data_IF_957982946607
#
_entry.id   IF_957982946607
#
_cell.length_a   1.000
_cell.length_b   1.000
_cell.length_c   1.000
_cell.angle_alpha   90.00
_cell.angle_beta   90.00
_cell.angle_gamma   90.00
#
_symmetry.space_group_name_H-M   'P 1'
#
loop_
_entity.id
_entity.type
_entity.pdbx_description
1 polymer ?
#
# COMPACT_ATOMS: atom_id res chain seq x y z
N UNK A 1 -9.57 -14.84 32.33
CA UNK A 1 -8.59 -14.42 30.89
C UNK A 1 -7.98 -15.67 29.91
N UNK A 2 -9.22 -15.82 29.03
CA UNK A 2 -9.20 -17.19 28.01
C UNK A 2 -8.57 -16.90 26.68
N UNK A 3 -7.04 -16.91 27.39
CA UNK A 3 -5.74 -17.18 26.14
C UNK A 3 -6.38 -18.38 25.77
N UNK A 4 -6.83 -18.90 24.26
CA UNK A 4 -6.34 -20.21 23.97
C UNK A 4 -4.88 -20.54 24.46
N UNK A 5 -5.10 -21.34 25.31
CA UNK A 5 -4.30 -22.00 25.99
C UNK A 5 -3.03 -22.41 24.79
N UNK A 6 -1.69 -22.06 24.75
CA UNK A 6 -0.35 -22.40 23.93
C UNK A 6 -0.39 -23.59 24.04
N UNK A 7 -0.91 -24.66 25.01
CA UNK A 7 -0.97 -25.91 25.56
C UNK A 7 -2.01 -26.92 24.72
N UNK A 8 -3.31 -26.44 24.27
CA UNK A 8 -4.04 -27.46 23.89
C UNK A 8 -3.68 -27.22 22.06
N UNK A 9 -2.93 -28.05 21.95
CA UNK A 9 -3.15 -28.38 20.15
C UNK A 9 -1.33 -28.64 19.98
N UNK A 10 -0.47 -28.66 20.39
CA UNK A 10 1.21 -29.05 20.22
C UNK A 10 1.70 -28.86 21.48
N UNK A 11 2.65 -30.21 21.10
CA UNK A 11 3.49 -30.88 22.36
C UNK A 11 4.37 -30.16 21.95
N UNK A 12 5.01 -29.33 21.33
CA UNK A 12 6.27 -28.08 21.25
C UNK A 12 5.83 -27.04 22.19
N UNK A 13 6.68 -26.28 22.35
CA UNK A 13 6.44 -24.96 23.21
C UNK A 13 7.21 -24.43 22.11
N UNK A 14 6.37 -22.95 21.62
CA UNK A 14 6.62 -22.04 20.74
C UNK A 14 7.94 -21.27 21.27
N UNK A 15 8.27 -20.89 19.88
CA UNK A 15 9.62 -19.89 20.11
C UNK A 15 9.27 -19.23 19.16
N UNK A 16 10.12 -17.81 19.85
CA UNK A 16 10.46 -16.59 19.24
C UNK A 16 11.58 -16.78 18.00
N UNK A 17 11.58 -15.85 16.82
CA UNK A 17 12.32 -15.61 16.54
C UNK A 17 13.69 -15.57 17.07
N UNK A 18 13.64 -14.43 17.82
CA UNK A 18 14.57 -13.84 18.51
C UNK A 18 13.95 -13.74 19.79
N UNK A 19 14.85 -14.21 21.19
CA UNK A 19 14.63 -14.25 22.78
C UNK A 19 13.13 -14.58 22.66
N UNK A 20 12.62 -15.14 23.93
CA UNK A 20 11.83 -15.25 24.40
C UNK A 20 10.21 -14.57 24.47
N UNK A 21 9.41 -15.18 23.95
CA UNK A 21 8.28 -14.11 23.96
C UNK A 21 7.69 -13.53 25.27
N UNK A 22 7.25 -12.77 24.99
CA UNK A 22 6.37 -11.86 26.26
C UNK A 22 5.26 -12.23 26.40
N UNK A 23 4.69 -13.07 27.36
CA UNK A 23 3.28 -13.68 27.76
C UNK A 23 2.41 -12.81 28.38
N UNK A 24 2.77 -11.59 28.81
CA UNK A 24 1.86 -10.50 29.55
C UNK A 24 1.50 -9.91 28.59
N UNK A 25 1.87 -9.78 27.15
CA UNK A 25 1.07 -9.19 25.84
C UNK A 25 0.47 -9.57 25.08
N UNK A 26 -0.99 -9.25 24.43
CA UNK A 26 -1.17 -10.18 23.48
C UNK A 26 -1.12 -9.66 22.36
N UNK A 27 -1.58 -9.98 20.81
CA UNK A 27 -1.11 -9.90 19.52
C UNK A 27 -2.77 -9.38 19.06
N UNK A 28 -3.99 -9.51 19.97
CA UNK A 28 -5.31 -9.28 19.35
C UNK A 28 -5.60 -7.97 19.14
N UNK A 29 -5.99 -7.55 18.09
CA UNK A 29 -6.42 -6.52 17.87
C UNK A 29 -7.19 -5.54 19.29
N UNK A 30 -7.79 -7.12 20.05
CA UNK A 30 -9.11 -6.58 20.32
C UNK A 30 -8.58 -6.25 22.17
N UNK A 31 -7.31 -6.75 22.19
CA UNK A 31 -6.54 -6.74 23.26
C UNK A 31 -7.25 -5.23 23.96
N UNK A 32 -6.93 -5.15 25.45
CA UNK A 32 -6.88 -3.81 26.70
C UNK A 32 -5.09 -2.73 25.97
N UNK A 33 -5.31 -2.07 25.59
CA UNK A 33 -3.87 -0.95 24.99
C UNK A 33 -2.55 -1.49 26.13
N UNK A 34 -2.95 -1.47 27.56
CA UNK A 34 -1.81 -1.99 28.22
C UNK A 34 -1.64 -3.17 27.96
N UNK A 35 -1.96 -4.14 27.42
CA UNK A 35 -1.80 -5.32 27.28
C UNK A 35 -1.77 -5.79 25.35
N UNK A 36 -1.23 -4.86 24.79
CA UNK A 36 -1.23 -4.96 23.62
C UNK A 36 0.03 -4.98 23.18
N UNK A 37 0.82 -6.01 22.22
CA UNK A 37 2.29 -6.38 22.24
C UNK A 37 2.77 -4.86 21.66
N UNK A 38 3.57 -4.44 22.41
CA UNK A 38 4.42 -2.93 21.79
C UNK A 38 5.18 -2.93 20.80
N UNK A 39 4.35 -2.44 19.80
CA UNK A 39 5.40 -2.16 18.48
C UNK A 39 6.79 -1.76 17.87
N UNK A 40 7.45 -1.21 19.21
CA UNK A 40 8.82 -0.52 18.96
C UNK A 40 10.02 -1.03 19.74
N UNK A 41 9.12 -2.28 20.54
CA UNK A 41 10.45 -3.07 21.17
C UNK A 41 9.83 -4.42 20.95
N UNK A 42 8.46 -4.87 20.36
CA UNK A 42 8.08 -6.48 19.75
C UNK A 42 7.36 -6.27 18.95
N UNK A 43 7.04 -7.46 17.93
CA UNK A 43 6.38 -7.73 17.02
C UNK A 43 5.43 -8.91 16.93
N UNK A 44 4.09 -8.95 16.74
CA UNK A 44 3.56 -10.24 16.57
C UNK A 44 3.84 -11.06 15.50
N UNK A 45 4.59 -12.03 16.27
CA UNK A 45 5.11 -13.16 15.19
C UNK A 45 3.60 -14.17 15.00
N UNK A 46 2.87 -14.25 13.62
CA UNK A 46 2.23 -15.60 14.09
C UNK A 46 2.38 -16.82 13.03
N UNK A 47 1.96 -17.74 13.83
CA UNK A 47 2.65 -19.21 13.30
C UNK A 47 0.63 -19.61 12.81
N UNK A 48 1.23 -20.02 11.43
CA UNK A 48 -0.56 -20.81 11.28
C UNK A 48 -0.03 -21.98 10.40
N UNK A 49 -1.28 -23.13 10.41
CA UNK A 49 -0.97 -24.02 10.17
C UNK A 49 -2.48 -24.88 9.82
N UNK A 50 -2.23 -25.40 8.89
CA UNK A 50 -3.65 -26.10 8.10
C UNK A 50 -5.27 -26.11 9.62
N UNK A 51 -5.52 -25.39 10.01
CA UNK A 51 -6.76 -25.76 11.32
C UNK A 51 -6.72 -25.17 12.62
N UNK A 52 -5.57 -24.51 12.43
CA UNK A 52 -4.73 -23.90 13.48
C UNK A 52 -3.81 -22.34 13.24
N UNK A 53 -3.85 -21.11 14.18
CA UNK A 53 -3.52 -19.85 13.91
C UNK A 53 -3.19 -19.62 15.65
N UNK A 54 -1.76 -19.21 15.90
CA UNK A 54 -1.71 -18.69 16.94
C UNK A 54 -0.57 -17.53 16.78
N UNK A 55 -0.50 -16.43 17.72
CA UNK A 55 0.30 -15.48 17.99
C UNK A 55 1.43 -15.11 19.20
N UNK A 56 2.74 -14.84 19.10
CA UNK A 56 3.44 -14.81 20.05
C UNK A 56 4.02 -13.33 19.78
N UNK A 57 4.01 -12.49 20.69
CA UNK A 57 4.61 -11.06 21.41
C UNK A 57 6.30 -11.52 21.59
N UNK A 58 6.86 -11.12 20.43
CA UNK A 58 8.15 -11.46 20.11
C UNK A 58 9.13 -9.98 20.10
N UNK A 59 10.21 -10.44 20.68
CA UNK A 59 11.12 -8.68 21.28
C UNK A 59 11.75 -8.62 19.49
N UNK A 60 11.90 -7.61 18.99
CA UNK A 60 12.74 -7.19 18.08
C UNK A 60 13.93 -7.27 18.51
N UNK A 61 15.10 -8.04 17.71
CA UNK A 61 16.29 -7.90 17.55
C UNK A 61 17.05 -6.36 17.68
N UNK A 62 16.55 -5.46 17.16
CA UNK A 62 16.59 -4.31 16.66
C UNK A 62 16.05 -3.16 16.70
N UNK A 63 16.21 -1.98 17.22
CA UNK A 63 15.15 -0.79 17.54
C UNK A 63 15.71 0.43 16.13
N UNK A 64 14.50 1.59 16.44
CA UNK A 64 14.93 2.77 15.47
C UNK A 64 15.72 3.09 16.18
N UNK A 65 17.34 3.67 15.83
CA UNK A 65 17.29 4.09 14.18
C UNK A 65 17.91 2.73 13.12
N UNK A 66 17.95 1.59 14.06
CA UNK A 66 19.10 0.43 12.95
C UNK A 66 17.73 -1.18 13.01
N UNK A 67 16.89 -0.49 12.37
CA UNK A 67 15.30 -1.96 12.79
C UNK A 67 15.87 -3.09 11.65
N UNK A 68 16.92 -2.97 11.09
CA UNK A 68 17.43 -4.36 9.62
C UNK A 68 18.34 -5.00 10.86
N UNK A 69 17.74 -6.42 11.19
CA UNK A 69 19.00 -7.23 11.59
C UNK A 69 19.33 -8.31 10.84
N UNK A 70 20.66 -8.12 10.36
CA UNK A 70 21.45 -9.43 9.25
C UNK A 70 22.85 -9.74 10.18
N UNK A 71 23.22 -10.91 10.11
CA UNK A 71 24.35 -11.39 10.31
C UNK A 71 24.74 -11.21 11.85
N UNK A 72 23.98 -11.07 12.71
CA UNK A 72 24.07 -10.76 14.45
C UNK A 72 24.01 -8.94 14.40
N UNK A 73 24.26 -8.07 13.61
CA UNK A 73 24.09 -7.05 13.82
C UNK A 73 22.82 -5.98 13.10
N UNK A 74 22.88 -4.59 14.05
CA UNK A 74 21.27 -4.10 13.64
C UNK A 74 22.41 -2.84 12.71
N UNK A 75 21.70 -2.11 11.51
CA UNK A 75 21.65 -1.87 10.63
C UNK A 75 20.45 -0.72 10.53
N UNK A 76 21.06 0.66 10.05
CA UNK A 76 19.67 1.61 10.01
C UNK A 76 19.42 1.36 8.08
N UNK A 77 18.31 1.28 8.02
CA UNK A 77 17.75 1.66 6.18
C UNK A 77 18.63 2.87 5.78
N UNK A 78 18.76 2.58 4.43
CA UNK A 78 19.59 3.27 4.08
C UNK A 78 18.99 3.98 2.78
N UNK A 79 18.31 5.16 2.40
CA UNK A 79 17.81 5.04 1.11
C UNK A 79 18.76 5.97 0.02
N UNK A 80 18.02 6.02 -1.16
CA UNK A 80 19.74 6.42 -2.42
C UNK A 80 20.91 7.62 -1.94
N UNK A 81 21.66 7.44 -2.29
CA UNK A 81 22.91 8.12 -1.58
C UNK A 81 23.09 8.11 -0.80
N UNK A 82 22.69 7.51 0.21
CA UNK A 82 22.97 7.35 1.64
C UNK A 82 24.34 6.11 1.70
N UNK A 83 25.06 6.31 3.17
CA UNK A 83 26.27 5.65 3.50
C UNK A 83 25.58 3.65 3.36
N UNK A 84 26.29 2.34 3.24
CA UNK A 84 25.88 1.65 3.43
C UNK A 84 26.84 0.79 3.48
N UNK A 85 27.12 -0.09 4.18
CA UNK A 85 27.64 -1.33 3.84
C UNK A 85 27.40 -2.58 3.35
N UNK A 86 25.95 -2.90 3.07
CA UNK A 86 25.19 -3.97 2.61
C UNK A 86 24.05 -3.80 1.17
N UNK A 87 23.79 -4.75 0.57
CA UNK A 87 22.36 -4.48 0.02
C UNK A 87 21.35 -4.24 0.41
N UNK A 88 21.29 -5.01 1.62
CA UNK A 88 20.26 -4.95 2.35
C UNK A 88 19.70 -3.59 3.29
N UNK A 89 20.30 -3.20 3.43
CA UNK A 89 20.10 -1.47 3.78
C UNK A 89 19.35 -0.43 2.89
N UNK A 90 19.62 -1.01 1.31
CA UNK A 90 19.66 0.07 0.48
C UNK A 90 17.60 -0.53 -0.20
N UNK A 91 16.81 -0.16 1.32
CA UNK A 91 15.44 -0.26 0.65
C UNK A 91 15.18 -1.71 0.59
N UNK A 92 15.55 -2.35 1.23
CA UNK A 92 15.60 -3.97 1.12
C UNK A 92 16.68 -4.91 0.09
N UNK A 93 17.59 -4.07 -0.84
CA UNK A 93 18.76 -4.26 -1.56
C UNK A 93 17.74 -4.76 -2.81
N UNK A 94 16.54 -4.81 -3.65
CA UNK A 94 15.82 -4.76 -4.57
C UNK A 94 16.22 -3.82 -5.75
N UNK A 95 15.28 -2.66 -5.60
CA UNK A 95 15.80 -1.58 -6.10
C UNK A 95 17.15 -1.06 -6.82
N UNK A 96 17.75 -1.51 -5.34
CA UNK A 96 19.20 -0.61 -5.19
C UNK A 96 20.18 -1.88 -4.64
N UNK A 97 21.73 -1.48 -5.02
CA UNK A 97 22.42 -2.30 -3.95
C UNK A 97 23.70 -1.32 -3.68
N UNK A 98 24.25 -1.53 -2.69
CA UNK A 98 25.40 -0.77 -1.95
C UNK A 98 27.00 -0.99 -2.83
N UNK A 99 26.59 0.11 -3.41
CA UNK A 99 28.16 0.31 -4.52
C UNK A 99 28.99 1.45 -3.78
N UNK A 100 30.70 0.60 -3.62
CA UNK A 100 31.29 1.90 -2.62
C UNK A 100 30.89 2.34 -1.38
N UNK A 101 30.32 1.71 -1.03
CA UNK A 101 29.68 2.33 0.71
C UNK A 101 28.49 3.05 0.08
N UNK A 102 27.67 3.94 -0.66
CA UNK A 102 26.70 4.39 -1.19
C UNK A 102 25.57 3.56 -1.78
N UNK A 103 24.22 3.66 -1.10
CA UNK A 103 22.81 2.96 -2.35
C UNK A 103 23.03 3.87 -3.56
N UNK A 104 22.92 2.84 -4.59
CA UNK A 104 23.44 3.13 -5.50
C UNK A 104 22.23 2.42 -6.67
N UNK A 105 20.99 3.00 -7.66
CA UNK A 105 20.12 1.99 -8.44
C UNK A 105 20.89 0.95 -9.58
N UNK A 106 19.94 0.01 -9.07
CA UNK A 106 20.36 -1.32 -9.78
C UNK A 106 20.42 -1.27 -11.53
N UNK A 107 20.92 -1.81 -12.46
CA UNK A 107 20.72 -1.79 -13.75
C UNK A 107 18.93 -2.00 -13.87
N UNK A 108 18.44 -1.48 -15.00
CA UNK A 108 16.76 -1.12 -15.29
C UNK A 108 15.71 -0.37 -14.17
N UNK A 109 16.65 -0.17 -12.71
CA UNK A 109 15.87 1.08 -12.32
C UNK A 109 16.61 2.75 -12.31
N UNK A 110 15.43 3.11 -11.93
CA UNK A 110 16.36 4.68 -12.83
C UNK A 110 15.91 5.86 -11.06
N UNK A 111 16.41 6.69 -10.82
CA UNK A 111 16.49 7.44 -9.94
C UNK A 111 14.96 8.34 -9.71
N UNK A 112 14.44 8.39 -8.70
CA UNK A 112 12.97 9.26 -8.19
C UNK A 112 13.05 9.80 -7.35
N UNK A 113 12.77 11.04 -6.98
CA UNK A 113 12.89 12.00 -5.98
C UNK A 113 11.07 11.68 -5.65
N UNK A 114 10.24 11.13 -4.90
CA UNK A 114 9.21 11.30 -4.93
C UNK A 114 9.18 12.08 -3.53
N UNK A 115 7.94 12.36 -3.31
CA UNK A 115 8.03 13.58 -1.75
C UNK A 115 8.46 13.65 -0.76
N UNK A 116 9.29 12.09 -0.31
CA UNK A 116 9.46 11.66 0.98
C UNK A 116 10.54 11.19 0.60
N UNK A 117 11.41 10.66 0.28
CA UNK A 117 12.88 10.20 0.41
C UNK A 117 13.17 9.84 -1.11
N UNK A 118 14.85 10.38 -1.60
CA UNK A 118 15.49 9.89 -3.04
C UNK A 118 15.41 8.09 -2.79
N UNK A 119 14.93 7.53 -4.47
CA UNK A 119 14.86 6.03 -3.93
C UNK A 119 14.94 6.06 -5.56
N UNK A 120 14.40 4.57 -5.78
CA UNK A 120 14.95 4.44 -7.21
C UNK A 120 13.61 3.48 -7.33
N UNK A 121 13.11 3.39 -8.70
CA UNK A 121 11.83 3.46 -9.45
C UNK A 121 12.38 2.07 -10.83
N UNK A 122 11.63 1.24 -10.82
CA UNK A 122 11.85 0.10 -12.04
C UNK A 122 11.48 1.01 -13.29
N UNK A 123 12.09 1.18 -14.18
CA UNK A 123 12.16 1.20 -15.51
C UNK A 123 11.30 0.87 -16.40
N UNK A 124 9.49 1.26 -16.57
CA UNK A 124 8.90 0.10 -17.67
C UNK A 124 8.20 0.86 -19.05
N UNK A 125 7.54 0.17 -19.61
CA UNK A 125 7.15 0.64 -20.64
C UNK A 125 5.67 1.60 -20.22
N UNK A 126 5.28 2.43 -21.52
CA UNK A 126 4.50 3.50 -21.13
C UNK A 126 3.12 2.92 -20.86
N UNK A 127 2.80 1.59 -21.20
CA UNK A 127 1.43 1.05 -20.88
C UNK A 127 1.33 0.41 -19.83
N UNK A 128 2.41 0.41 -18.71
CA UNK A 128 2.85 -0.31 -17.73
C UNK A 128 3.44 0.27 -16.07
N UNK A 129 3.14 0.02 -15.36
CA UNK A 129 3.42 1.02 -14.38
C UNK A 129 4.75 -0.12 -12.96
N UNK A 130 5.12 1.04 -12.81
CA UNK A 130 6.46 0.32 -11.66
C UNK A 130 6.10 0.02 -9.96
N UNK A 131 5.82 -1.70 -10.06
CA UNK A 131 5.33 -1.65 -8.58
C UNK A 131 6.53 -2.58 -8.10
N UNK A 132 7.35 -2.13 -6.75
CA UNK A 132 8.49 -2.94 -6.53
C UNK A 132 9.54 -2.89 -7.92
N UNK A 133 10.05 -4.17 -7.88
CA UNK A 133 10.70 -4.97 -8.71
C UNK A 133 10.07 -5.07 -9.93
N UNK A 134 8.57 -5.06 -10.37
CA UNK A 134 7.53 -5.64 -11.47
C UNK A 134 7.56 -4.56 -12.64
N UNK A 135 6.71 -4.48 -13.71
CA UNK A 135 5.82 -3.74 -14.36
C UNK A 135 4.91 -4.42 -14.55
N UNK A 136 3.84 -4.28 -14.10
CA UNK A 136 2.42 -4.38 -14.41
C UNK A 136 1.84 -3.52 -15.40
N UNK A 137 0.60 -3.84 -16.25
CA UNK A 137 -0.03 -3.20 -16.94
C UNK A 137 -0.82 -2.00 -16.16
N UNK A 138 -0.92 -1.35 -16.75
CA UNK A 138 -2.33 -0.53 -16.43
C UNK A 138 -3.59 -1.37 -16.62
N UNK A 139 -4.55 -0.61 -16.45
CA UNK A 139 -6.05 -1.41 -16.40
C UNK A 139 -6.98 -0.40 -16.07
N UNK A 140 -7.92 -0.79 -16.57
CA UNK A 140 -9.59 -0.32 -16.61
C UNK A 140 -10.18 -0.52 -15.52
N UNK A 141 -11.20 0.54 -15.59
CA UNK A 141 -12.40 0.29 -14.03
C UNK A 141 -12.57 -0.83 -14.08
N UNK A 142 -13.42 -1.50 -12.91
CA UNK A 142 -13.63 -3.06 -12.98
C UNK A 142 -12.72 -3.99 -13.45
N UNK A 143 -11.31 -3.91 -13.65
CA UNK A 143 -10.53 -4.67 -13.91
C UNK A 143 -9.88 -4.76 -12.63
N UNK A 144 -8.90 -6.44 -12.85
CA UNK A 144 -8.78 -7.08 -11.37
C UNK A 144 -7.04 -6.23 -11.56
N UNK A 145 -6.65 -5.90 -10.09
CA UNK A 145 -5.41 -5.20 -10.06
C UNK A 145 -4.99 -5.85 -8.46
N UNK A 146 -3.36 -5.39 -8.33
CA UNK A 146 -2.97 -5.30 -7.17
C UNK A 146 -2.54 -4.38 -6.56
N UNK A 147 -2.21 -3.49 -7.54
CA UNK A 147 -1.81 -2.40 -7.07
C UNK A 147 -2.27 -0.91 -7.22
N UNK A 148 -2.69 -0.10 -6.47
CA UNK A 148 -3.79 1.42 -7.04
C UNK A 148 -2.87 2.17 -8.10
N UNK A 149 -1.42 1.37 -7.97
CA UNK A 149 -0.69 2.46 -9.46
C UNK A 149 -1.34 2.04 -10.56
N UNK A 150 -1.52 0.90 -10.85
CA UNK A 150 -2.34 0.38 -12.01
C UNK A 150 -3.89 1.26 -12.30
N UNK A 151 -4.45 1.04 -11.68
CA UNK A 151 -5.99 1.97 -11.77
C UNK A 151 -5.74 3.34 -12.80
N UNK A 152 -6.62 3.54 -13.06
CA UNK A 152 -6.84 4.94 -14.29
C UNK A 152 -6.99 6.45 -12.96
N UNK A 153 -7.02 7.22 -12.86
CA UNK A 153 -6.48 8.57 -12.33
C UNK A 153 -8.05 8.37 -11.31
N UNK A 154 -8.64 8.91 -10.29
CA UNK A 154 -8.72 8.96 -9.18
C UNK A 154 -9.91 7.52 -8.87
N UNK A 155 -9.04 6.95 -9.08
CA UNK A 155 -9.34 5.23 -8.73
C UNK A 155 -8.32 4.98 -7.69
N UNK A 156 -8.98 3.60 -7.19
CA UNK A 156 -7.53 2.88 -6.50
C UNK A 156 -7.96 1.41 -6.27
N UNK A 157 -7.80 0.46 -6.26
CA UNK A 157 -7.60 -1.25 -6.32
C UNK A 157 -7.78 -1.54 -4.70
N UNK A 158 -9.16 -1.35 -5.08
CA UNK A 158 -10.42 -2.24 -3.85
C UNK A 158 -10.47 -3.38 -4.22
N UNK A 159 -10.32 -4.41 -2.99
CA UNK A 159 -10.30 -5.53 -2.54
C UNK A 159 -10.19 -6.42 -4.27
N UNK A 160 -9.12 -5.93 -4.62
CA UNK A 160 -8.68 -6.77 -6.38
C UNK A 160 -9.26 -5.81 -7.30
N UNK A 161 -9.94 -5.22 -7.38
CA UNK A 161 -10.83 -4.24 -8.51
C UNK A 161 -10.27 -3.03 -8.56
N UNK A 162 -10.16 -2.26 -9.81
CA UNK A 162 -10.15 -1.19 -9.74
C UNK A 162 -11.34 -0.37 -9.94
N UNK A 163 -11.60 0.25 -9.06
CA UNK A 163 -12.89 1.36 -8.04
C UNK A 163 -12.75 2.96 -8.33
N UNK A 164 -13.88 3.82 -8.22
CA UNK A 164 -13.19 5.08 -7.95
C UNK A 164 -12.91 4.88 -6.41
N UNK A 165 -12.60 5.74 -6.11
CA UNK A 165 -11.85 6.97 -5.03
C UNK A 165 -13.74 7.40 -4.28
N UNK A 166 -13.47 7.43 -3.28
CA UNK A 166 -14.27 7.78 -3.04
C UNK A 166 -14.87 9.07 -2.85
N UNK A 167 -15.72 10.11 -3.06
CA UNK A 167 -16.21 11.24 -3.49
C UNK A 167 -16.49 11.24 -5.41
N UNK A 168 -15.83 10.16 -5.80
CA UNK A 168 -15.67 10.06 -7.33
C UNK A 168 -17.01 9.33 -8.23
N UNK A 169 -17.81 9.14 -8.81
CA UNK A 169 -18.69 9.16 -9.33
C UNK A 169 -17.95 8.36 -10.76
N UNK A 170 -18.26 6.94 -11.63
CA UNK A 170 -17.82 6.33 -12.22
C UNK A 170 -19.23 6.75 -13.55
N UNK A 171 -18.59 7.24 -14.80
CA UNK A 171 -19.30 7.68 -15.33
C UNK A 171 -18.60 7.05 -16.90
N UNK A 172 -19.59 6.48 -18.05
CA UNK A 172 -19.59 5.80 -19.16
C UNK A 172 -19.42 6.60 -19.98
N UNK A 173 -18.63 6.84 -20.77
CA UNK A 173 -17.85 7.16 -21.84
C UNK A 173 -17.76 6.51 -23.45
N UNK A 174 -19.04 6.59 -24.59
CA UNK A 174 -18.91 5.87 -25.47
C UNK A 174 -17.65 5.57 -26.04
N UNK A 175 -16.61 6.67 -26.00
CA UNK A 175 -15.43 6.97 -27.00
C UNK A 175 -14.72 6.83 -26.25
N UNK A 176 -14.48 6.87 -24.72
CA UNK A 176 -13.17 7.24 -23.46
C UNK A 176 -13.10 5.81 -22.76
N UNK A 177 -14.62 5.11 -22.76
CA UNK A 177 -14.75 3.84 -21.68
C UNK A 177 -14.84 4.64 -20.81
N UNK A 178 -14.77 3.77 -19.71
CA UNK A 178 -15.53 4.44 -18.02
C UNK A 178 -14.24 5.21 -16.77
N UNK A 179 -15.07 5.90 -16.79
CA UNK A 179 -13.74 6.96 -16.37
C UNK A 179 -14.55 7.87 -14.39
N UNK A 180 -13.54 8.03 -13.92
CA UNK A 180 -13.90 8.52 -12.88
C UNK A 180 -14.38 9.84 -12.72
N UNK A 181 -15.11 10.61 -12.31
CA UNK A 181 -15.49 12.00 -12.62
C UNK A 181 -15.55 12.83 -11.34
N UNK A 182 -14.85 13.70 -10.61
CA UNK A 182 -15.77 14.92 -9.60
C UNK A 182 -17.07 15.04 -9.68
N UNK A 183 -17.91 14.67 -9.30
CA UNK A 183 -19.70 15.54 -9.28
C UNK A 183 -19.62 16.71 -8.72
N UNK A 184 -18.83 17.31 -7.95
CA UNK A 184 -18.56 18.80 -7.63
C UNK A 184 -17.96 19.53 -8.71
N UNK A 185 -17.64 18.95 -9.50
CA UNK A 185 -16.82 19.72 -10.75
C UNK A 185 -17.94 20.46 -11.82
N UNK A 186 -17.52 22.04 -11.42
CA UNK A 186 -18.34 22.48 -12.44
C UNK A 186 -18.21 22.37 -13.88
N UNK A 187 -17.19 22.00 -14.15
CA UNK A 187 -16.06 22.22 -15.59
C UNK A 187 -16.63 20.86 -16.08
N UNK A 188 -17.04 19.60 -15.99
CA UNK A 188 -17.79 18.43 -15.94
C UNK A 188 -18.56 18.26 -16.86
N UNK A 189 -18.43 17.28 -18.54
CA UNK A 189 -19.27 17.38 -19.28
C UNK A 189 -20.93 17.18 -18.89
N UNK A 190 -21.19 16.47 -17.94
CA UNK A 190 -21.79 16.09 -17.55
C UNK A 190 -22.97 17.40 -16.96
N UNK A 191 -22.07 18.25 -16.44
CA UNK A 191 -22.74 19.47 -16.08
C UNK A 191 -23.05 20.83 -16.77
N UNK A 192 -22.57 20.58 -17.61
CA UNK A 192 -22.31 21.38 -19.41
C UNK A 192 -23.89 21.16 -19.97
N UNK A 193 -24.57 19.61 -19.92
CA UNK A 193 -25.47 19.17 -20.46
C UNK A 193 -26.38 20.05 -19.75
N UNK A 194 -26.70 19.83 -18.63
CA UNK A 194 -27.55 20.10 -17.93
C UNK A 194 -27.79 21.70 -17.93
N UNK A 195 -26.68 22.41 -18.15
CA UNK A 195 -26.97 23.82 -17.97
C UNK A 195 -27.00 24.47 -19.58
N UNK A 196 -26.72 23.15 -20.57
CA UNK A 196 -27.53 24.10 -21.82
C UNK A 196 -29.21 23.45 -22.17
N UNK A 197 -29.41 22.34 -21.27
CA UNK A 197 -30.66 22.05 -21.25
C UNK A 197 -31.69 23.50 -20.36
N UNK A 198 -31.13 24.24 -19.59
CA UNK A 198 -31.74 25.41 -18.78
C UNK A 198 -32.13 26.27 -19.47
N UNK A 199 -30.90 26.34 -20.49
CA UNK A 199 -30.76 27.73 -21.53
C UNK A 199 -31.40 27.55 -22.57
N UNK A 200 -32.03 26.42 -23.12
CA UNK A 200 -32.57 25.97 -24.52
C UNK A 200 -34.42 25.57 -23.87
N UNK A 201 -34.64 25.07 -22.71
CA UNK A 201 -35.74 24.63 -22.29
C UNK A 201 -36.61 25.82 -21.86
N UNK A 202 -36.68 26.85 -22.24
CA UNK A 202 -37.54 28.39 -21.73
C UNK A 202 -38.11 28.88 -22.72
N UNK A 203 -37.72 28.19 -24.39
CA UNK A 203 -38.11 29.42 -25.27
C UNK A 203 -39.39 28.66 -25.93
N UNK A 204 -40.54 28.18 -25.11
CA UNK A 204 -41.77 27.81 -26.04
C UNK A 204 -42.71 27.40 -24.61
N UNK A 205 -43.70 29.14 -24.52
CA UNK A 205 -45.24 28.73 -24.23
C UNK A 205 -45.04 30.31 -23.23
N UNK A 206 -45.39 31.42 -24.61
CA UNK A 206 -47.01 31.91 -24.49
C UNK A 206 -46.99 32.71 -25.46
N UNK A 207 -47.89 32.13 -26.42
CA UNK A 207 -48.65 33.02 -26.92
C UNK A 207 -49.95 32.77 -27.31
N UNK A 208 -50.83 33.02 -26.72
CA UNK A 208 -52.57 32.78 -26.59
C UNK A 208 -53.25 33.74 -25.99
N UNK A 209 -53.81 34.59 -26.22
CA UNK A 209 -55.03 35.18 -25.13
C UNK A 209 -54.81 36.80 -25.28
N UNK A 210 -55.13 37.62 -25.28
CA UNK A 210 -56.76 38.00 -26.04
C UNK A 210 -56.38 39.10 -27.50
#
# INVERSE_FOLDING_TARGET
VTYGSPYIGHCCRLRCPYGEPDLSQSCDNSAPEDQKCRPLTHFCFTISEPGWKTSLCCPRPCRDPTPLYINGQCLSIAHRDDPCQTDEQCEGGVAMSCTLGTCECRPGFHATNDDRFPTCEKTCNIEEVAIVDKCLGKIQLGERCVSNKQCPNFAECRFGICQCKCGFVQNVDSLLGARCTNPDDPFSFNSILTNVEHLFGNKNRNSGGV
#
